data_IF_626234837739
#
_entry.id   IF_626234837739
#
_cell.length_a   1.000
_cell.length_b   1.000
_cell.length_c   1.000
_cell.angle_alpha   90.00
_cell.angle_beta   90.00
_cell.angle_gamma   90.00
#
_symmetry.space_group_name_H-M   'P 1'
#
loop_
_entity.id
_entity.type
_entity.pdbx_description
1 polymer ?
#
# COMPACT_ATOMS: atom_id res chain seq x y z
N UNK A 1 -16.67 -15.74 4.08
CA UNK A 1 -15.18 -16.04 4.74
C UNK A 1 -14.50 -14.82 3.02
N UNK A 2 -14.90 -14.52 1.92
CA UNK A 2 -14.26 -13.40 1.27
C UNK A 2 -13.99 -12.17 2.03
N UNK A 3 -14.85 -11.75 2.27
CA UNK A 3 -15.01 -10.35 3.29
C UNK A 3 -13.83 -10.26 4.78
N UNK A 4 -13.74 -11.49 5.28
CA UNK A 4 -13.00 -11.94 6.15
C UNK A 4 -12.04 -11.43 5.87
N UNK A 5 -11.45 -12.58 4.47
CA UNK A 5 -10.13 -12.28 3.98
C UNK A 5 -9.62 -10.81 3.36
N UNK A 6 -10.66 -10.36 2.64
CA UNK A 6 -10.52 -9.06 2.46
C UNK A 6 -10.15 -8.11 3.48
N UNK A 7 -10.77 -8.31 4.67
CA UNK A 7 -10.28 -7.43 5.76
C UNK A 7 -8.98 -7.78 6.85
N UNK A 8 -8.55 -9.04 6.16
CA UNK A 8 -7.40 -9.36 6.34
C UNK A 8 -6.28 -9.03 5.75
N UNK A 9 -6.61 -8.85 4.62
CA UNK A 9 -5.66 -8.36 3.52
C UNK A 9 -5.74 -6.83 3.61
N UNK A 10 -6.50 -6.11 3.83
CA UNK A 10 -6.39 -4.13 4.69
C UNK A 10 -5.07 -4.52 5.68
N UNK A 11 -5.24 -5.14 6.37
CA UNK A 11 -4.37 -5.35 7.45
C UNK A 11 -2.77 -5.59 7.17
N UNK A 12 -2.47 -6.22 6.47
CA UNK A 12 -1.49 -6.76 5.72
C UNK A 12 -0.97 -5.18 4.54
N UNK A 13 -1.62 -4.80 4.00
CA UNK A 13 -1.60 -3.51 3.15
C UNK A 13 -1.19 -2.27 4.70
N UNK A 14 -1.84 -2.00 5.25
CA UNK A 14 -1.83 -1.44 6.52
C UNK A 14 -0.26 -1.91 6.79
N UNK A 15 0.06 -2.58 7.46
CA UNK A 15 1.62 -2.80 8.12
C UNK A 15 2.29 -2.24 6.98
N UNK A 16 2.59 -2.71 6.03
CA UNK A 16 3.43 -2.63 4.93
C UNK A 16 3.87 -1.01 4.61
N UNK A 17 2.54 0.05 4.97
CA UNK A 17 2.17 0.89 4.85
C UNK A 17 2.72 2.20 6.46
N UNK A 18 2.43 1.23 7.68
CA UNK A 18 3.31 1.63 9.00
C UNK A 18 4.84 1.17 9.08
N UNK A 19 5.39 0.34 8.43
CA UNK A 19 6.90 -0.14 8.34
C UNK A 19 7.20 0.99 7.35
N UNK A 20 6.94 0.93 6.20
CA UNK A 20 7.30 2.36 5.12
C UNK A 20 7.45 3.36 6.07
N UNK A 21 7.07 4.08 6.82
CA UNK A 21 6.93 5.29 7.27
C UNK A 21 7.65 5.19 8.51
N UNK A 22 7.56 4.15 9.14
CA UNK A 22 8.03 4.12 10.40
C UNK A 22 9.83 4.81 10.92
N UNK A 23 10.25 5.05 9.93
CA UNK A 23 11.89 5.94 9.91
C UNK A 23 11.61 7.57 9.58
N UNK A 24 10.33 7.50 9.38
CA UNK A 24 10.12 9.52 9.19
C UNK A 24 9.31 8.95 7.67
N UNK A 25 8.83 9.76 7.13
CA UNK A 25 7.91 10.33 5.74
C UNK A 25 8.72 9.82 4.54
N UNK A 26 10.45 10.34 4.59
CA UNK A 26 11.04 10.22 3.16
C UNK A 26 11.52 8.51 2.63
N UNK A 27 11.00 7.70 3.68
CA UNK A 27 11.05 6.31 3.71
C UNK A 27 9.79 6.07 2.44
N UNK A 28 8.87 7.07 2.31
CA UNK A 28 7.61 6.88 1.05
C UNK A 28 7.55 8.27 0.22
N UNK A 29 8.96 8.86 0.00
CA UNK A 29 8.60 9.60 -0.76
C UNK A 29 8.51 9.68 -1.97
N UNK A 30 8.55 7.98 -2.61
CA UNK A 30 8.14 7.94 -4.12
C UNK A 30 6.71 7.50 -4.79
N UNK A 31 6.17 8.18 -3.61
CA UNK A 31 4.81 8.29 -3.84
C UNK A 31 3.69 9.52 -4.33
N UNK A 32 5.15 10.38 -4.18
CA UNK A 32 5.02 12.00 -4.40
C UNK A 32 5.37 11.76 -5.57
N UNK A 33 5.05 13.56 -6.17
CA UNK A 33 5.11 14.31 -7.41
C UNK A 33 6.66 14.20 -7.55
N UNK A 34 7.28 14.38 -8.52
CA UNK A 34 8.84 14.15 -9.00
C UNK A 34 9.85 15.41 -8.56
N UNK A 35 8.47 16.78 -8.52
CA UNK A 35 8.84 17.75 -7.84
C UNK A 35 9.26 18.20 -6.21
N UNK A 36 8.53 17.02 -5.53
CA UNK A 36 8.62 16.63 -3.84
C UNK A 36 9.59 15.82 -4.00
N UNK A 37 9.98 14.65 -4.56
CA UNK A 37 11.41 13.93 -5.02
C UNK A 37 12.43 14.65 -5.08
N UNK A 38 12.44 15.28 -6.08
CA UNK A 38 13.58 16.23 -6.45
C UNK A 38 14.36 17.31 -4.90
N UNK A 39 12.90 18.18 -4.43
CA UNK A 39 13.62 18.74 -3.25
C UNK A 39 13.83 17.83 -1.92
N UNK A 40 13.54 16.93 -1.91
CA UNK A 40 13.90 15.83 -1.03
C UNK A 40 15.17 15.59 -1.19
N UNK A 41 15.59 15.17 -2.18
CA UNK A 41 17.54 15.03 -2.63
C UNK A 41 18.43 16.38 -2.74
N UNK A 42 17.47 17.27 -2.90
CA UNK A 42 18.18 18.69 -2.51
C UNK A 42 18.63 19.19 -1.25
N UNK A 43 17.64 18.61 -0.81
CA UNK A 43 17.80 18.91 1.18
C UNK A 43 18.84 17.95 1.57
N UNK A 44 19.14 16.91 0.62
CA UNK A 44 20.26 15.83 1.31
C UNK A 44 19.44 15.28 2.16
N UNK A 45 17.91 15.01 2.48
CA UNK A 45 17.78 13.27 2.73
C UNK A 45 17.43 12.70 2.49
N UNK A 46 17.51 12.31 1.24
CA UNK A 46 17.54 10.97 0.62
C UNK A 46 18.29 10.94 -0.92
N UNK A 47 18.55 9.98 -1.37
CA UNK A 47 19.24 10.00 -2.84
C UNK A 47 18.49 9.66 -4.02
N UNK A 48 18.53 9.67 -5.52
CA UNK A 48 17.77 9.16 -6.34
C UNK A 48 17.97 7.69 -6.31
N UNK A 49 19.16 6.59 -5.87
CA UNK A 49 19.21 5.66 -5.62
C UNK A 49 18.66 4.82 -4.70
N UNK A 50 18.35 5.50 -3.55
CA UNK A 50 17.77 5.40 -2.35
C UNK A 50 16.15 5.06 -2.48
N UNK A 51 15.47 6.22 -2.57
CA UNK A 51 13.96 6.60 -3.52
C UNK A 51 13.44 5.41 -4.87
N UNK A 52 14.40 5.42 -5.40
CA UNK A 52 14.06 3.84 -6.59
C UNK A 52 14.63 2.58 -5.87
N UNK A 53 15.43 2.01 -5.10
CA UNK A 53 15.59 1.26 -4.30
C UNK A 53 14.28 1.27 -3.45
N UNK A 54 14.00 1.73 -2.43
CA UNK A 54 12.41 1.68 -1.75
C UNK A 54 11.37 1.93 -2.74
N UNK A 55 11.11 2.53 -3.80
CA UNK A 55 10.12 2.09 -4.46
C UNK A 55 10.02 0.83 -4.67
N UNK A 56 11.54 0.29 -5.61
CA UNK A 56 10.82 -1.50 -5.85
C UNK A 56 10.38 -2.39 -4.33
N UNK A 57 11.17 -2.16 -3.55
CA UNK A 57 10.68 -3.38 -2.16
C UNK A 57 9.79 -2.72 -1.50
N UNK A 58 9.04 -1.48 -2.32
CA UNK A 58 7.66 -1.59 -1.40
C UNK A 58 6.51 -1.72 -2.58
N UNK A 59 6.87 -1.48 -3.73
CA UNK A 59 6.10 -2.28 -5.12
C UNK A 59 5.81 -3.57 -4.83
N UNK A 60 7.06 -4.40 -4.69
CA UNK A 60 7.27 -6.01 -4.42
C UNK A 60 6.56 -5.91 -3.21
N UNK A 61 6.55 -5.66 -1.60
CA UNK A 61 5.60 -5.80 -0.57
C UNK A 61 4.63 -5.80 -0.67
N UNK A 62 3.80 -4.66 -1.30
CA UNK A 62 2.58 -4.35 -1.73
C UNK A 62 1.54 -5.74 -3.15
N UNK A 63 2.52 -5.41 -3.94
CA UNK A 63 2.09 -6.88 -4.99
C UNK A 63 2.48 -8.37 -4.78
N UNK A 64 3.46 -8.92 -4.17
CA UNK A 64 3.51 -9.93 -3.73
C UNK A 64 2.18 -10.48 -2.83
N UNK A 65 2.12 -10.08 -1.74
CA UNK A 65 0.88 -10.89 -0.85
C UNK A 65 -0.51 -10.46 -2.05
N UNK A 66 -0.51 -9.70 -2.63
CA UNK A 66 -1.95 -9.59 -3.55
C UNK A 66 -1.98 -9.94 -4.76
N UNK A 67 -1.08 -10.52 -5.47
CA UNK A 67 -1.28 -12.46 -6.20
C UNK A 67 -1.25 -12.97 -5.69
N UNK A 68 -0.72 -13.31 -4.21
CA UNK A 68 0.11 -14.93 -4.37
C UNK A 68 -0.92 -15.07 -3.08
N UNK A 69 -0.90 -14.32 -2.29
CA UNK A 69 -1.89 -14.67 -1.39
C UNK A 69 -3.57 -14.80 -1.25
N UNK A 70 -3.72 -13.91 -2.22
CA UNK A 70 -5.72 -13.75 -2.29
C UNK A 70 -5.73 -15.13 -3.41
N UNK A 71 -5.22 -15.47 -4.22
CA UNK A 71 -5.75 -16.96 -5.22
C UNK A 71 -5.10 -17.93 -3.86
N UNK A 72 -4.01 -18.17 -3.55
CA UNK A 72 -3.94 -19.33 -2.39
C UNK A 72 -4.84 -19.17 -1.38
N UNK A 73 -5.76 -18.19 -1.10
CA UNK A 73 -6.76 -18.26 0.20
C UNK A 73 -8.31 -18.56 -0.94
N UNK A 74 -8.29 -18.00 -1.57
CA UNK A 74 -9.49 -18.52 -2.71
C UNK A 74 -9.11 -19.69 -3.03
N UNK A 75 -8.59 -20.16 -3.36
CA UNK A 75 -8.51 -22.12 -3.44
C UNK A 75 -8.37 -22.81 -2.83
N UNK A 76 -7.60 -22.84 -1.89
CA UNK A 76 -6.74 -23.35 -0.97
C UNK A 76 -7.95 -23.66 0.30
N UNK A 77 -8.06 -22.36 0.80
CA UNK A 77 -8.98 -22.55 1.96
C UNK A 77 -9.82 -22.48 1.43
N UNK A 78 -10.97 -21.55 0.86
CA UNK A 78 -12.17 -21.41 0.67
C UNK A 78 -12.43 -22.52 -0.51
N UNK A 79 -11.66 -23.48 -0.82
CA UNK A 79 -11.92 -24.03 -1.50
C UNK A 79 -13.01 -24.43 -3.28
N UNK A 80 -12.69 -23.04 -3.65
CA UNK A 80 -13.28 -22.42 -5.05
C UNK A 80 -12.89 -23.69 -5.53
N UNK A 81 -13.63 -24.25 -6.30
CA UNK A 81 -13.44 -25.63 -7.72
C UNK A 81 -14.21 -25.16 -8.75
N UNK A 82 -14.60 -23.67 -9.37
CA UNK A 82 -15.03 -23.17 -10.17
C UNK A 82 -14.14 -21.55 -10.37
N UNK A 83 -14.12 -21.61 -11.89
CA UNK A 83 -13.35 -20.13 -12.28
C UNK A 83 -14.51 -18.70 -11.55
N UNK A 84 -15.54 -19.62 -12.07
CA UNK A 84 -16.63 -17.76 -11.58
C UNK A 84 -16.66 -17.33 -10.20
N UNK A 85 -16.54 -18.16 -9.05
CA UNK A 85 -16.50 -18.57 -8.03
C UNK A 85 -15.33 -17.99 -7.31
N UNK A 86 -14.19 -18.42 -7.92
CA UNK A 86 -12.71 -17.60 -7.63
C UNK A 86 -13.13 -16.57 -7.91
N UNK A 87 -13.08 -15.93 -9.35
CA UNK A 87 -13.19 -14.57 -9.15
C UNK A 87 -13.72 -13.55 -9.39
N UNK A 88 -15.06 -14.35 -8.78
CA UNK A 88 -16.10 -13.14 -7.46
C UNK A 88 -15.38 -13.26 -6.28
N UNK A 89 -14.30 -14.03 -5.88
CA UNK A 89 -14.53 -14.35 -4.09
C UNK A 89 -12.69 -13.34 -3.96
N UNK A 90 -12.01 -13.27 -5.67
CA UNK A 90 -11.14 -12.59 -5.41
C UNK A 90 -11.03 -10.99 -5.94
N UNK A 91 -12.45 -10.71 -6.73
CA UNK A 91 -12.99 -9.71 -6.85
C UNK A 91 -13.42 -9.09 -5.79
N UNK A 92 -14.32 -9.71 -4.59
CA UNK A 92 -14.21 -9.15 -3.52
C UNK A 92 -13.48 -8.73 -2.67
N UNK A 93 -12.53 -9.67 -2.56
CA UNK A 93 -11.79 -8.99 -1.59
C UNK A 93 -10.60 -7.77 -2.25
N UNK A 94 -10.02 -7.58 -3.35
CA UNK A 94 -9.59 -6.84 -3.97
C UNK A 94 -10.19 -5.57 -4.10
N UNK A 95 -11.53 -5.45 -4.18
CA UNK A 95 -12.63 -4.42 -4.25
C UNK A 95 -12.52 -3.70 -2.71
N UNK A 96 -12.80 -4.38 -1.16
CA UNK A 96 -12.64 -4.09 -0.12
C UNK A 96 -11.26 -3.38 0.47
N UNK A 97 -9.85 -4.63 -0.36
CA UNK A 97 -8.52 -3.62 0.02
C UNK A 97 -8.50 -2.40 -0.99
N UNK A 98 -9.02 -2.07 -1.73
CA UNK A 98 -8.82 -0.86 -2.67
C UNK A 98 -9.80 0.32 -1.92
N UNK A 99 -10.88 -0.34 -1.40
CA UNK A 99 -11.89 0.87 -0.99
C UNK A 99 -11.14 1.54 0.34
N UNK A 100 -10.74 0.09 0.85
CA UNK A 100 -9.49 0.96 2.40
C UNK A 100 -8.70 1.55 2.19
N UNK A 101 -7.59 1.09 0.94
CA UNK A 101 -6.65 1.98 0.72
C UNK A 101 -7.22 3.34 0.49
N UNK A 102 -8.32 3.36 -0.71
CA UNK A 102 -8.55 4.83 -1.13
C UNK A 102 -9.56 5.47 0.21
N UNK A 103 -9.93 5.04 0.93
CA UNK A 103 -10.71 5.93 1.74
C UNK A 103 -10.18 5.99 3.29
N UNK A 104 -9.55 5.24 3.90
CA UNK A 104 -8.73 5.09 5.08
C UNK A 104 -7.33 5.33 5.17
N UNK A 105 -6.38 4.82 4.13
CA UNK A 105 -5.07 5.05 4.05
C UNK A 105 -4.87 7.00 3.13
N UNK A 106 -5.50 6.64 2.18
CA UNK A 106 -5.19 8.35 1.50
C UNK A 106 -5.93 8.83 2.04
N UNK A 107 -7.49 8.98 1.82
CA UNK A 107 -8.64 9.63 2.33
C UNK A 107 -7.96 10.13 3.81
N UNK A 108 -8.47 9.47 4.91
CA UNK A 108 -8.21 9.51 6.47
C UNK A 108 -7.00 9.88 7.19
N UNK A 109 -6.01 8.71 6.55
CA UNK A 109 -4.82 8.60 7.46
C UNK A 109 -3.70 10.07 6.63
N UNK A 110 -3.31 9.50 5.32
CA UNK A 110 -2.76 10.39 4.89
C UNK A 110 -3.14 12.27 5.26
N UNK A 111 -4.45 12.06 4.62
CA UNK A 111 -5.05 13.43 4.55
C UNK A 111 -4.82 14.01 6.24
N UNK A 112 -5.20 13.29 7.87
CA UNK A 112 -4.88 13.78 8.56
C UNK A 112 -3.14 14.03 8.86
N UNK A 113 -2.65 13.57 8.30
CA UNK A 113 -0.98 13.28 8.71
C UNK A 113 -0.78 15.02 7.74
N UNK A 114 -1.29 15.39 6.66
CA UNK A 114 -1.04 16.28 5.92
C UNK A 114 -1.51 17.41 6.38
N UNK A 115 -2.74 17.45 7.32
CA UNK A 115 -2.89 18.99 8.20
C UNK A 115 -2.57 18.70 9.69
N UNK A 116 -1.79 17.87 10.13
CA UNK A 116 -1.07 18.00 11.48
C UNK A 116 0.28 18.36 11.43
N UNK A 117 1.40 17.98 10.76
CA UNK A 117 2.45 18.05 10.88
C UNK A 117 3.67 17.80 9.35
N UNK A 118 2.97 17.86 8.63
CA UNK A 118 4.65 17.77 7.80
C UNK A 118 4.21 18.82 6.39
N UNK A 119 5.45 19.24 6.30
CA UNK A 119 5.60 20.98 5.50
C UNK A 119 5.89 19.91 3.73
N UNK A 120 5.46 19.31 3.41
CA UNK A 120 5.26 18.38 2.00
C UNK A 120 4.97 19.67 1.82
N UNK A 121 4.10 21.27 2.05
CA UNK A 121 4.31 22.10 1.02
C UNK A 121 5.38 23.38 1.28
N UNK A 122 6.35 23.23 2.15
CA UNK A 122 7.32 23.74 2.36
C UNK A 122 8.52 23.24 1.92
N UNK A 123 8.59 22.01 1.03
CA UNK A 123 9.57 21.12 0.22
C UNK A 123 9.32 21.75 -0.62
#
# INVERSE_FOLDING_TARGET
MAVLEGVAMCFVLLIICVVGIANGPVGMVFFYEKEVQDKAVELELTTREMINKRKMTTYIALLVPQLLFVPLMVYLVNGAQDFKTAAVQMTVIYLISGLFDRLFIDGYWVGKQRHGSFPAQKI
#
